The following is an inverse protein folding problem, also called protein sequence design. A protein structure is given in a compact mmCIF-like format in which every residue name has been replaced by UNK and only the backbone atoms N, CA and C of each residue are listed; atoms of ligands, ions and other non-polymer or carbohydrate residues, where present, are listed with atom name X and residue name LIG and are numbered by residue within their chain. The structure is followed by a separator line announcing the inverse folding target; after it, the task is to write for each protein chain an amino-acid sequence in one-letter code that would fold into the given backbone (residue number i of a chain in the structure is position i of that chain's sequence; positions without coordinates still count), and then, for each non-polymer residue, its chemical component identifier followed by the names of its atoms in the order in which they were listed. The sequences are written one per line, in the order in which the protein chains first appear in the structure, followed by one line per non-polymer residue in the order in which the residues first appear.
data_IF_993006409659
#
_entry.id   IF_993006409659
#
_cell.length_a   1.000
_cell.length_b   1.000
_cell.length_c   1.000
_cell.angle_alpha   90.00
_cell.angle_beta   90.00
_cell.angle_gamma   90.00
#
_symmetry.space_group_name_H-M   'P 1'
#
loop_
_entity.id
_entity.type
_entity.pdbx_description
1 polymer ?
#
# COMPACT_ATOMS: atom_id res chain seq x y z
N UNK A 1 -14.95 -13.20 17.50
CA UNK A 1 -14.84 -12.69 15.87
C UNK A 1 -14.35 -13.40 14.68
N UNK A 2 -15.10 -13.77 13.67
CA UNK A 2 -15.09 -14.76 12.51
C UNK A 2 -13.62 -14.45 11.99
N UNK A 3 -13.22 -15.59 10.35
CA UNK A 3 -12.04 -14.89 10.05
C UNK A 3 -12.32 -14.09 8.96
N UNK A 4 -13.13 -13.83 8.77
CA UNK A 4 -13.97 -12.06 7.68
C UNK A 4 -13.96 -10.94 8.66
N UNK A 5 -14.53 -11.06 9.44
CA UNK A 5 -14.17 -9.88 10.53
C UNK A 5 -12.63 -9.57 11.08
N UNK A 6 -12.19 -10.87 11.52
CA UNK A 6 -10.46 -10.41 11.81
C UNK A 6 -9.77 -9.74 10.71
N UNK A 7 -10.56 -9.90 9.03
CA UNK A 7 -9.61 -9.94 7.97
C UNK A 7 -9.86 -8.38 7.84
N UNK A 8 -11.19 -8.07 8.14
CA UNK A 8 -11.50 -6.70 7.98
C UNK A 8 -10.89 -5.81 8.77
N UNK A 9 -11.15 -6.41 10.05
CA UNK A 9 -10.17 -5.30 10.88
C UNK A 9 -8.73 -5.15 11.19
N UNK A 10 -8.22 -6.04 10.49
CA UNK A 10 -6.78 -5.77 10.31
C UNK A 10 -6.46 -4.99 8.42
N UNK A 11 -7.42 -5.04 7.91
CA UNK A 11 -6.82 -4.33 6.72
C UNK A 11 -7.67 -3.23 6.93
N UNK A 12 -8.59 -2.78 7.94
CA UNK A 12 -8.78 -1.42 8.19
C UNK A 12 -7.68 -0.54 8.80
N UNK A 13 -6.88 -1.48 9.96
CA UNK A 13 -5.99 -0.84 10.62
C UNK A 13 -4.40 -0.26 8.99
N UNK A 14 -5.01 -1.42 8.64
CA UNK A 14 -3.52 -1.25 7.13
C UNK A 14 -3.91 -0.55 6.30
N UNK A 15 -4.92 0.14 5.99
CA UNK A 15 -5.55 1.29 5.50
C UNK A 15 -5.51 2.48 6.31
N UNK A 16 -5.39 2.85 7.62
CA UNK A 16 -5.41 3.84 8.17
C UNK A 16 -3.49 3.96 8.46
N UNK A 17 -2.95 2.87 8.25
CA UNK A 17 -1.67 3.12 8.58
C UNK A 17 -1.00 3.38 7.09
N UNK A 18 -1.69 3.37 6.37
CA UNK A 18 -1.16 3.77 4.63
C UNK A 18 -1.73 5.22 4.52
N UNK A 19 -2.90 5.72 4.69
CA UNK A 19 -3.20 6.89 4.92
C UNK A 19 -2.18 8.08 6.04
N UNK A 20 -1.52 6.99 6.83
CA UNK A 20 -0.97 8.40 7.86
C UNK A 20 0.34 8.04 7.11
N UNK A 21 1.10 7.42 6.64
CA UNK A 21 2.67 7.28 6.01
C UNK A 21 2.67 8.19 4.60
N UNK A 22 1.35 8.24 4.04
CA UNK A 22 0.87 9.50 2.80
C UNK A 22 1.13 10.48 3.19
N UNK A 23 -0.18 10.72 4.26
CA UNK A 23 0.21 12.40 4.56
C UNK A 23 1.17 12.99 5.31
N UNK A 24 1.83 12.22 6.30
CA UNK A 24 3.20 12.52 6.59
C UNK A 24 4.33 12.43 5.67
N UNK A 25 4.64 11.31 4.70
CA UNK A 25 5.92 11.55 3.78
C UNK A 25 5.60 11.78 2.59
N UNK A 26 4.27 11.70 1.96
CA UNK A 26 4.07 12.09 0.63
C UNK A 26 3.26 13.15 0.26
N UNK A 27 3.82 14.25 0.63
CA UNK A 27 3.26 15.97 0.23
C UNK A 27 2.47 16.24 -0.80
N UNK A 28 1.71 16.47 -0.87
CA UNK A 28 0.50 17.04 -2.21
C UNK A 28 0.99 17.53 -3.06
N UNK A 29 1.75 18.91 -2.63
CA UNK A 29 2.76 20.03 -3.83
C UNK A 29 3.57 19.12 -4.16
N UNK A 30 4.19 17.90 -4.66
CA UNK A 30 5.52 17.37 -5.16
C UNK A 30 4.44 16.48 -6.11
N UNK A 31 5.23 16.70 -7.25
CA UNK A 31 4.30 15.54 -8.54
C UNK A 31 4.53 14.30 -8.34
N UNK A 32 5.85 14.07 -8.08
CA UNK A 32 6.30 12.74 -7.74
C UNK A 32 5.24 12.07 -6.52
N UNK A 33 5.08 12.54 -5.42
CA UNK A 33 4.69 12.53 -4.28
C UNK A 33 3.33 11.79 -4.50
N UNK A 34 2.22 12.97 -5.55
CA UNK A 34 1.23 12.43 -5.89
C UNK A 34 0.90 11.42 -6.84
N UNK A 35 2.07 11.40 -7.44
CA UNK A 35 2.30 9.77 -9.20
C UNK A 35 2.13 8.78 -7.65
N UNK A 36 3.48 8.79 -6.89
CA UNK A 36 3.31 7.72 -5.50
C UNK A 36 1.88 7.49 -4.85
N UNK A 37 1.58 8.60 -4.44
CA UNK A 37 -0.13 8.17 -3.43
C UNK A 37 -1.02 7.60 -4.39
N UNK A 38 -0.47 8.10 -5.59
CA UNK A 38 -2.07 7.67 -6.58
C UNK A 38 -2.18 5.84 -7.00
N UNK A 39 -0.28 5.87 -6.68
CA UNK A 39 -0.26 4.05 -6.84
C UNK A 39 -0.24 2.89 -5.73
N UNK A 40 -0.31 4.02 -4.65
CA UNK A 40 -0.18 3.83 -3.30
C UNK A 40 -1.46 3.08 -2.76
N UNK A 41 -2.26 4.04 -3.12
CA UNK A 41 -4.20 4.03 -2.30
C UNK A 41 -4.77 3.72 -3.92
N UNK A 42 -4.38 3.57 -5.09
CA UNK A 42 -5.16 2.83 -5.78
C UNK A 42 -5.71 1.49 -6.00
N UNK A 43 -6.04 0.92 -4.74
CA UNK A 43 -6.71 -0.68 -4.30
C UNK A 43 -5.53 -1.24 -4.00
N UNK A 44 -6.54 -2.79 -4.15
CA UNK A 44 -5.57 -4.01 -4.08
C UNK A 44 -5.73 -4.70 -2.52
N UNK A 45 -5.64 -6.01 -2.31
CA UNK A 45 -5.84 -6.50 -1.35
C UNK A 45 -4.88 -6.28 0.18
N UNK A 46 -3.99 -5.71 0.33
CA UNK A 46 -3.04 -5.46 1.06
C UNK A 46 -2.78 -6.93 2.03
N UNK A 47 -2.72 -8.04 1.13
CA UNK A 47 -2.42 -9.29 2.18
C UNK A 47 -0.95 -9.36 2.70
N UNK A 48 0.27 -8.49 2.56
CA UNK A 48 1.49 -8.33 3.18
C UNK A 48 1.25 -7.70 4.55
N UNK A 49 0.78 -6.40 4.35
CA UNK A 49 0.11 -5.75 5.66
C UNK A 49 -0.75 -6.60 6.71
N UNK A 50 -1.69 -6.91 5.89
CA UNK A 50 -2.61 -7.89 7.29
C UNK A 50 -1.63 -8.76 7.85
N UNK A 51 -0.83 -9.67 6.92
CA UNK A 51 -0.05 -10.57 7.41
C UNK A 51 0.69 -10.05 8.48
N UNK A 52 1.28 -8.83 8.06
CA UNK A 52 2.22 -7.63 9.32
C UNK A 52 1.74 -8.23 10.30
N UNK A 53 0.73 -7.42 10.15
CA UNK A 53 -0.68 -6.97 11.58
C UNK A 53 -1.08 -8.24 12.78
N UNK A 54 -1.55 -9.08 11.61
CA UNK A 54 -1.94 -10.63 12.69
C UNK A 54 -1.00 -11.42 12.76
N UNK A 55 -0.08 -11.05 12.10
CA UNK A 55 1.41 -12.17 12.90
C UNK A 55 1.66 -11.82 14.31
N UNK A 56 1.75 -10.13 14.51
CA UNK A 56 2.02 -9.30 15.63
C UNK A 56 1.40 -9.34 16.46
N UNK A 57 0.18 -9.30 15.66
CA UNK A 57 -1.12 -9.59 17.06
C UNK A 57 -1.13 -10.98 17.93
N UNK A 58 -0.78 -12.06 16.65
CA UNK A 58 -0.69 -13.36 17.81
C UNK A 58 0.50 -13.55 18.41
N UNK A 59 1.35 -12.67 18.45
CA UNK A 59 2.47 -12.83 19.31
C UNK A 59 2.61 -11.30 20.45
N UNK A 60 1.60 -11.05 20.21
CA UNK A 60 1.51 -10.10 21.58
C UNK A 60 2.52 -8.87 21.54
N UNK A 61 3.04 -8.48 20.13
CA UNK A 61 4.04 -7.25 19.91
C UNK A 61 3.15 -6.46 19.82
N UNK A 62 4.05 -4.74 19.65
CA UNK A 62 3.69 -3.76 19.29
C UNK A 62 3.05 -3.08 17.80
N UNK A 63 1.65 -3.39 18.32
CA UNK A 63 0.74 -2.73 17.34
C UNK A 63 1.03 -1.49 16.48
N UNK A 64 1.60 -0.58 17.15
CA UNK A 64 1.98 0.67 16.52
C UNK A 64 3.37 0.43 16.15
N UNK A 65 4.66 -0.42 15.98
CA UNK A 65 5.41 -0.67 15.23
C UNK A 65 5.02 -1.29 14.13
N UNK A 66 4.28 -2.57 14.57
CA UNK A 66 3.57 -3.24 13.30
C UNK A 66 2.89 -2.31 12.24
N UNK A 67 2.23 -1.66 12.72
CA UNK A 67 1.21 -0.37 11.24
C UNK A 67 2.30 0.07 10.39
N UNK A 68 3.54 0.56 11.07
CA UNK A 68 4.48 1.35 10.63
C UNK A 68 5.41 0.56 9.84
N UNK A 69 5.65 -0.84 9.75
CA UNK A 69 6.36 -1.69 9.30
C UNK A 69 5.71 -2.53 7.82
N UNK A 70 4.00 -2.42 8.76
CA UNK A 70 3.06 -2.93 7.59
C UNK A 70 2.82 -1.90 6.39
N UNK A 71 3.04 -0.25 6.82
CA UNK A 71 2.63 0.64 5.60
C UNK A 71 4.03 0.55 4.95
N UNK A 72 5.26 0.75 4.95
CA UNK A 72 6.24 0.33 4.68
C UNK A 72 6.43 -0.75 3.44
N UNK A 73 6.04 -2.03 4.04
CA UNK A 73 6.17 -3.07 3.29
C UNK A 73 4.70 -3.48 2.06
N UNK A 74 3.91 -2.31 2.23
CA UNK A 74 2.97 -2.00 1.38
C UNK A 74 3.62 -1.14 0.20
N UNK A 75 4.64 -0.05 0.51
CA UNK A 75 5.33 1.14 -0.31
C UNK A 75 6.28 0.32 -1.09
N UNK A 76 7.04 -0.84 -0.33
CA UNK A 76 7.90 -1.49 -1.36
C UNK A 76 7.20 -2.06 -2.54
N UNK A 77 6.28 -2.67 -2.01
CA UNK A 77 5.33 -3.76 -3.18
C UNK A 77 5.03 -2.90 -3.98
N UNK A 78 4.17 -1.60 -4.09
CA UNK A 78 3.77 -0.68 -4.70
C UNK A 78 4.67 -0.38 -5.62
N UNK A 79 6.09 0.27 -5.25
CA UNK A 79 7.07 0.53 -6.02
C UNK A 79 7.32 -0.47 -6.58
N UNK A 80 7.55 -1.93 -6.47
CA UNK A 80 8.00 -3.20 -7.18
C UNK A 80 7.00 -2.91 -8.58
N UNK A 81 5.95 -2.92 -8.46
CA UNK A 81 4.70 -2.70 -9.38
C UNK A 81 4.56 -1.60 -10.15
N UNK A 82 5.15 -0.37 -9.47
CA UNK A 82 5.35 0.40 -10.64
C UNK A 82 6.62 0.22 -11.58
N UNK A 83 7.47 -0.25 -10.88
CA UNK A 83 8.66 -0.31 -11.69
C UNK A 83 8.26 -1.26 -13.32
N UNK A 84 7.77 -2.42 -12.51
CA UNK A 84 7.03 -3.44 -13.75
C UNK A 84 6.81 -2.93 -14.99
N UNK A 85 5.82 -1.81 -14.28
CA UNK A 85 4.52 -1.31 -15.36
C UNK A 85 5.50 -0.53 -16.55
N UNK A 86 6.72 -0.08 -15.81
CA UNK A 86 6.86 1.19 -16.83
C UNK A 86 7.12 0.61 -18.24
N UNK A 87 7.71 1.41 -19.02
CA UNK A 87 7.91 1.18 -20.52
C UNK A 87 8.91 0.48 -20.82
N UNK A 88 10.27 0.14 -20.40
CA UNK A 88 11.23 -0.83 -20.76
C UNK A 88 11.37 -1.82 -19.73
N UNK A 89 9.77 -2.21 -19.34
CA UNK A 89 9.53 -3.31 -18.45
C UNK A 89 8.53 -4.19 -18.82
N UNK A 90 7.50 -4.19 -18.53
CA UNK A 90 6.36 -4.63 -18.83
C UNK A 90 5.20 -3.31 -20.39
N UNK A 91 5.33 -2.59 -19.94
CA UNK A 91 4.90 -1.63 -20.48
C UNK A 91 3.44 -1.33 -19.97
N UNK A 92 3.10 -2.00 -19.44
CA UNK A 92 1.42 -2.08 -19.00
C UNK A 92 0.40 -0.89 -18.83
N UNK A 93 -0.20 -0.72 -19.16
CA UNK A 93 -1.00 0.45 -19.53
C UNK A 93 -2.29 0.91 -18.11
N UNK A 94 -2.45 -0.57 -17.71
CA UNK A 94 -3.57 -0.65 -16.39
C UNK A 94 -2.96 -1.92 -15.66
N UNK A 95 -3.46 -1.32 -14.15
CA UNK A 95 -3.45 -1.58 -13.14
C UNK A 95 -4.11 -1.93 -12.03
N UNK A 96 -5.11 -3.02 -11.84
CA UNK A 96 -6.14 -3.37 -11.36
C UNK A 96 -7.51 -2.70 -12.01
N UNK A 97 -7.30 -2.60 -13.65
CA UNK A 97 -7.90 -2.13 -13.83
C UNK A 97 -8.28 -0.35 -14.04
N UNK A 98 -7.21 0.41 -13.62
CA UNK A 98 -7.06 1.47 -13.74
C UNK A 98 -5.96 2.11 -14.25
N UNK A 99 -5.60 3.16 -14.68
CA UNK A 99 -4.28 3.53 -15.67
C UNK A 99 -2.94 3.51 -14.69
N UNK A 100 -1.96 3.00 -15.16
CA UNK A 100 -0.70 2.45 -14.16
C UNK A 100 -0.45 3.68 -14.13
N UNK A 101 0.60 4.08 -12.96
CA UNK A 101 1.48 5.17 -12.80
C UNK A 101 1.92 6.11 -13.86
N UNK A 102 2.76 5.32 -14.65
CA UNK A 102 3.01 6.39 -15.98
C UNK A 102 2.23 6.56 -16.66
N UNK A 103 1.02 6.07 -16.75
CA UNK A 103 -0.17 6.42 -17.82
C UNK A 103 -0.59 7.41 -17.35
N UNK A 104 -1.35 7.53 -16.21
CA UNK A 104 -1.53 8.22 -15.03
C UNK A 104 -1.27 9.95 -15.33
N UNK A 105 0.33 9.80 -15.09
CA UNK A 105 1.01 11.17 -14.88
C UNK A 105 2.01 11.73 -15.59
N UNK A 106 1.86 10.62 -16.99
CA UNK A 106 2.93 11.09 -18.19
C UNK A 106 2.36 12.04 -18.96
#
# INVERSE_FOLDING_TARGET
MDHKEQYQSYLAQAMSALEHACAHFLPEESEVCRAARYSLMGGGKRIRAVLVLSVCDMLGGNMQAAEQFAAAVEMLHCYSLIHDDLPWMDNDDLRRGSPSCHKAFD
#
